data_IF_116811798806
#
_entry.id   IF_116811798806
#
_cell.length_a   1.000
_cell.length_b   1.000
_cell.length_c   1.000
_cell.angle_alpha   90.00
_cell.angle_beta   90.00
_cell.angle_gamma   90.00
#
_symmetry.space_group_name_H-M   'P 1'
#
loop_
_entity.id
_entity.type
_entity.pdbx_description
1 polymer ?
#
# COMPACT_ATOMS: atom_id res chain seq x y z
N UNK A 1 -5.63 27.61 -9.79
CA UNK A 1 -6.38 27.19 -11.00
C UNK A 1 -6.99 25.27 -10.50
N UNK A 2 -8.62 25.30 -10.21
CA UNK A 2 -8.98 24.02 -10.07
C UNK A 2 -8.77 22.68 -11.28
N UNK A 3 -8.11 23.42 -12.23
CA UNK A 3 -8.37 22.43 -13.77
C UNK A 3 -6.60 21.95 -13.73
N UNK A 4 -6.16 21.56 -12.94
CA UNK A 4 -4.88 20.91 -13.08
C UNK A 4 -4.68 19.57 -11.92
N UNK A 5 -5.64 18.63 -12.24
CA UNK A 5 -5.91 17.30 -11.45
C UNK A 5 -5.57 16.34 -13.15
N UNK A 6 -4.81 16.80 -14.04
CA UNK A 6 -4.63 16.15 -15.20
C UNK A 6 -3.92 14.63 -14.62
N UNK A 7 -4.72 13.74 -14.39
CA UNK A 7 -4.70 12.35 -14.56
C UNK A 7 -3.38 11.77 -14.27
N UNK A 8 -2.86 11.79 -12.53
CA UNK A 8 -1.95 10.75 -12.10
C UNK A 8 -2.61 9.65 -11.93
N UNK A 9 -2.12 8.98 -12.55
CA UNK A 9 -2.32 7.25 -12.10
C UNK A 9 -2.10 6.99 -10.79
N UNK A 10 -3.21 6.70 -10.40
CA UNK A 10 -3.28 6.46 -8.73
C UNK A 10 -2.40 5.59 -8.52
N UNK A 11 -1.10 4.96 -8.51
CA UNK A 11 -0.53 4.22 -8.03
C UNK A 11 0.73 3.72 -7.07
N UNK A 12 0.18 3.99 -5.43
CA UNK A 12 0.80 4.48 -4.30
C UNK A 12 0.61 3.76 -3.44
N UNK A 13 1.88 3.14 -2.68
CA UNK A 13 1.59 2.46 -1.35
C UNK A 13 0.49 3.49 -0.07
N UNK A 14 -0.08 2.54 -0.14
CA UNK A 14 -1.49 2.82 0.83
C UNK A 14 -2.26 1.86 1.52
N UNK A 15 -1.79 1.23 2.66
CA UNK A 15 -2.60 -0.27 3.40
C UNK A 15 -1.54 -0.54 4.05
N UNK A 16 -1.72 -0.40 5.28
CA UNK A 16 -0.48 -1.79 5.89
C UNK A 16 -1.65 -2.10 7.00
N UNK A 17 -1.51 -3.46 6.98
CA UNK A 17 -2.16 -4.06 8.17
C UNK A 17 -1.19 -5.01 8.74
N UNK A 18 -1.41 -5.33 10.23
CA UNK A 18 -0.52 -6.55 11.03
C UNK A 18 -1.74 -7.19 11.84
N UNK A 19 -1.16 -8.45 11.67
CA UNK A 19 -1.54 -9.60 12.29
C UNK A 19 -0.81 -9.59 13.61
N UNK A 20 -1.25 -9.30 14.87
CA UNK A 20 -0.75 -9.84 15.90
C UNK A 20 -0.57 -10.99 16.53
N UNK A 21 -1.35 -11.63 16.44
CA UNK A 21 -1.60 -13.65 16.65
C UNK A 21 -0.46 -14.54 15.99
N UNK A 22 -0.38 -13.94 14.70
CA UNK A 22 0.76 -14.68 13.45
C UNK A 22 2.00 -13.71 13.60
N UNK A 23 2.30 -12.44 14.05
CA UNK A 23 3.20 -11.77 13.71
C UNK A 23 3.66 -11.55 12.31
N UNK A 24 2.41 -11.29 11.43
CA UNK A 24 2.61 -10.94 10.10
C UNK A 24 2.28 -9.13 9.50
N UNK A 25 3.11 -8.76 9.26
CA UNK A 25 2.83 -7.51 7.91
C UNK A 25 2.63 -7.30 6.71
N UNK A 26 1.39 -6.81 6.62
CA UNK A 26 0.99 -6.93 5.56
C UNK A 26 1.09 -5.29 4.94
N UNK A 27 1.34 -5.05 3.33
CA UNK A 27 1.61 -4.14 2.57
C UNK A 27 0.93 -3.71 1.24
N UNK A 28 0.28 -3.15 1.21
CA UNK A 28 -0.48 -2.67 -0.30
C UNK A 28 -0.43 -1.44 -0.96
N UNK A 29 -1.23 -1.53 -2.21
CA UNK A 29 -1.38 0.15 -2.55
C UNK A 29 -2.74 0.37 -3.24
N UNK A 30 -2.81 1.86 -3.50
CA UNK A 30 -3.90 2.03 -4.50
C UNK A 30 -3.58 1.41 -5.78
N UNK A 31 -4.98 0.88 -6.30
CA UNK A 31 -4.63 0.06 -7.57
C UNK A 31 -3.90 -1.44 -7.66
N UNK A 32 -3.04 -1.29 -6.69
CA UNK A 32 -2.23 -2.65 -6.54
C UNK A 32 -3.06 -4.28 -6.81
N UNK A 33 -2.63 -4.80 -7.54
CA UNK A 33 -2.96 -6.27 -8.23
C UNK A 33 -3.25 -7.50 -6.81
N UNK A 34 -2.12 -6.81 -5.97
CA UNK A 34 -1.65 -7.94 -5.24
C UNK A 34 -1.12 -7.29 -3.66
N UNK A 35 -1.26 -7.90 -2.32
CA UNK A 35 -1.04 -7.57 -1.28
C UNK A 35 -0.06 -8.69 -0.75
N UNK A 36 1.35 -8.06 -0.15
CA UNK A 36 2.52 -8.50 0.36
C UNK A 36 2.29 -8.54 1.67
N UNK A 37 2.86 -9.98 2.34
CA UNK A 37 3.35 -9.57 2.81
C UNK A 37 4.70 -9.94 3.40
N UNK A 38 5.18 -9.42 4.33
CA UNK A 38 7.15 -9.03 4.32
C UNK A 38 7.24 -8.65 5.75
N UNK A 39 8.88 -8.99 5.77
CA UNK A 39 9.62 -9.12 7.09
C UNK A 39 10.71 -7.70 6.95
N UNK A 40 10.81 -7.27 8.12
CA UNK A 40 11.37 -5.92 8.73
C UNK A 40 12.85 -6.82 8.69
N UNK A 41 13.99 -6.29 8.14
CA UNK A 41 15.38 -7.07 8.57
C UNK A 41 16.14 -5.58 8.80
N UNK A 42 17.05 -5.83 9.61
CA UNK A 42 17.78 -4.80 10.61
C UNK A 42 19.52 -4.95 9.93
#
# INVERSE_FOLDING_TARGET
DPSTHRGHTVDVLNGIAYDELEDRLFVTGKLWPTVFEIEIIY
#
